data_IF_838903119509
#
_entry.id   IF_838903119509
#
_cell.length_a   1.000
_cell.length_b   1.000
_cell.length_c   1.000
_cell.angle_alpha   90.00
_cell.angle_beta   90.00
_cell.angle_gamma   90.00
#
_symmetry.space_group_name_H-M   'P 1'
#
loop_
_entity.id
_entity.type
_entity.pdbx_description
1 polymer ?
#
# COMPACT_ATOMS: atom_id res chain seq x y z
N UNK A 1 -55.58 7.37 2.45
CA UNK A 1 -53.74 7.78 2.24
C UNK A 1 -52.99 7.99 3.54
N UNK A 2 -52.62 6.58 4.03
CA UNK A 2 -51.49 6.51 5.14
C UNK A 2 -50.28 7.41 4.63
N UNK A 3 -50.22 7.86 5.45
CA UNK A 3 -49.04 9.16 5.80
C UNK A 3 -47.94 8.43 5.64
N UNK A 4 -46.61 8.06 5.37
CA UNK A 4 -45.53 7.63 5.32
C UNK A 4 -44.97 8.67 6.28
N UNK A 5 -44.86 7.89 7.90
CA UNK A 5 -44.27 8.31 8.56
C UNK A 5 -43.01 8.79 8.83
N UNK A 6 -42.51 9.66 9.22
CA UNK A 6 -41.45 10.98 8.78
C UNK A 6 -39.75 10.13 8.95
N UNK A 7 -40.20 9.26 9.96
CA UNK A 7 -38.86 8.54 10.13
C UNK A 7 -38.31 7.45 9.16
N UNK A 8 -39.54 6.85 7.83
CA UNK A 8 -38.86 6.42 7.02
C UNK A 8 -38.37 6.91 5.91
N UNK A 9 -38.77 8.18 5.80
CA UNK A 9 -38.33 8.99 4.81
C UNK A 9 -36.79 9.59 5.40
N UNK A 10 -36.25 9.77 6.24
CA UNK A 10 -35.28 10.21 7.10
C UNK A 10 -34.15 8.85 6.87
N UNK A 11 -34.63 7.56 7.40
CA UNK A 11 -33.74 6.41 7.25
C UNK A 11 -33.39 6.35 5.88
N UNK A 12 -34.18 6.32 4.86
CA UNK A 12 -33.92 6.01 3.18
C UNK A 12 -33.01 7.60 2.96
N UNK A 13 -32.66 8.64 3.19
CA UNK A 13 -31.95 9.79 3.05
C UNK A 13 -30.86 9.35 3.51
N UNK A 14 -30.83 9.11 5.02
CA UNK A 14 -29.31 8.55 5.72
C UNK A 14 -28.63 7.31 4.72
N UNK A 15 -29.37 6.90 4.09
CA UNK A 15 -29.42 5.44 3.65
C UNK A 15 -28.39 6.21 1.82
N UNK A 16 -28.93 7.05 1.66
CA UNK A 16 -28.52 7.69 -0.05
C UNK A 16 -27.06 8.18 0.33
N UNK A 17 -27.07 8.91 1.32
CA UNK A 17 -26.19 9.74 2.38
C UNK A 17 -24.98 8.64 2.47
N UNK A 18 -25.19 8.04 2.95
CA UNK A 18 -23.84 6.76 3.39
C UNK A 18 -23.95 5.95 2.60
N UNK A 19 -24.67 5.86 1.58
CA UNK A 19 -23.57 5.02 -0.01
C UNK A 19 -23.17 6.00 -0.41
N UNK A 20 -23.26 7.03 -0.59
CA UNK A 20 -22.90 8.20 -2.09
C UNK A 20 -21.75 8.65 -0.97
N UNK A 21 -21.71 9.04 0.30
CA UNK A 21 -20.33 9.41 0.72
C UNK A 21 -19.61 7.93 1.44
N UNK A 22 -19.66 6.70 1.83
CA UNK A 22 -19.30 5.50 2.09
C UNK A 22 -18.79 4.94 1.08
N UNK A 23 -19.54 4.49 -0.20
CA UNK A 23 -18.95 3.92 -1.51
C UNK A 23 -17.79 4.99 -2.02
N UNK A 24 -18.55 5.95 -2.87
CA UNK A 24 -17.87 6.88 -3.50
C UNK A 24 -16.38 7.04 -3.23
N UNK A 25 -16.65 7.73 -1.73
CA UNK A 25 -15.21 8.07 -1.06
C UNK A 25 -14.31 7.08 -0.99
N UNK A 26 -14.54 6.06 -0.59
CA UNK A 26 -13.97 4.36 -0.66
C UNK A 26 -13.76 4.33 -2.20
N UNK A 27 -14.04 4.24 -3.07
CA UNK A 27 -13.44 4.16 -4.22
C UNK A 27 -12.31 4.86 -4.98
N UNK A 28 -12.66 6.09 -4.34
CA UNK A 28 -12.06 7.39 -4.62
C UNK A 28 -10.03 7.08 -3.86
N UNK A 29 -10.68 6.33 -2.41
CA UNK A 29 -9.55 6.58 -1.85
C UNK A 29 -8.51 5.18 -1.90
N UNK A 30 -9.16 4.28 -2.32
CA UNK A 30 -8.47 3.08 -2.72
C UNK A 30 -8.02 3.25 -4.11
N UNK A 31 -8.64 4.31 -5.26
CA UNK A 31 -7.47 4.11 -6.39
C UNK A 31 -6.31 5.31 -5.60
N UNK A 32 -6.30 6.04 -5.08
CA UNK A 32 -5.46 7.23 -5.05
C UNK A 32 -3.92 6.37 -3.87
N UNK A 33 -4.91 5.48 -2.88
CA UNK A 33 -3.96 4.28 -2.22
C UNK A 33 -3.17 3.50 -2.75
N UNK A 34 -4.06 3.14 -4.19
CA UNK A 34 -2.68 2.06 -5.22
C UNK A 34 -2.33 2.94 -5.93
N UNK A 35 -2.80 4.16 -6.24
CA UNK A 35 -1.65 4.63 -7.21
C UNK A 35 -0.35 5.42 -6.05
N UNK A 36 -0.36 5.85 -5.37
CA UNK A 36 0.46 5.98 -4.08
C UNK A 36 1.20 5.07 -4.10
N UNK A 37 0.94 3.94 -3.10
CA UNK A 37 1.54 2.56 -3.03
C UNK A 37 2.27 1.95 -4.04
N UNK A 38 1.95 2.38 -4.96
CA UNK A 38 3.48 1.90 -6.46
C UNK A 38 4.27 3.18 -6.18
N UNK A 39 3.94 4.61 -6.02
CA UNK A 39 4.66 5.28 -6.60
C UNK A 39 6.30 5.92 -5.25
N UNK A 40 5.36 5.48 -3.54
CA UNK A 40 5.93 5.48 -2.46
C UNK A 40 7.21 4.90 -2.48
N UNK A 41 7.52 3.62 -2.81
CA UNK A 41 8.49 2.69 -2.96
C UNK A 41 9.85 3.45 -3.70
N UNK A 42 9.41 3.73 -4.80
CA UNK A 42 10.25 5.01 -5.51
C UNK A 42 10.75 6.30 -4.96
N UNK A 43 9.72 7.02 -4.32
CA UNK A 43 10.10 7.88 -3.29
C UNK A 43 10.60 7.99 -2.41
N UNK A 44 10.17 6.79 -1.81
CA UNK A 44 11.33 6.79 -0.70
C UNK A 44 12.77 6.38 -0.65
N UNK A 45 13.01 5.58 -1.84
CA UNK A 45 14.49 5.68 -2.38
C UNK A 45 14.92 6.84 -2.86
N UNK A 46 14.36 7.58 -3.47
CA UNK A 46 14.63 9.26 -4.15
C UNK A 46 14.91 9.96 -2.56
N UNK A 47 14.51 10.08 -1.99
CA UNK A 47 14.66 10.75 -0.55
C UNK A 47 15.34 10.45 0.28
N UNK A 48 15.99 8.97 0.38
CA UNK A 48 17.18 8.32 0.75
C UNK A 48 18.19 8.78 -0.09
N UNK A 49 18.47 8.75 -1.17
CA UNK A 49 19.37 9.02 -1.94
C UNK A 49 20.04 10.50 -2.04
N UNK A 50 19.24 11.29 -1.89
CA UNK A 50 18.78 13.38 -2.09
C UNK A 50 19.44 13.90 -0.63
N UNK A 51 18.83 12.91 -0.33
CA UNK A 51 18.75 13.37 1.73
C UNK A 51 17.73 14.60 1.64
N UNK A 52 16.83 14.79 1.51
CA UNK A 52 15.83 15.97 1.30
C UNK A 52 14.60 15.29 1.63
N UNK A 53 14.02 15.41 2.70
CA UNK A 53 12.25 15.22 2.38
C UNK A 53 11.65 15.56 1.36
N UNK A 54 12.10 16.46 0.97
CA UNK A 54 10.90 17.00 -0.56
C UNK A 54 11.18 16.02 -1.42
N UNK A 55 12.42 15.33 -1.71
CA UNK A 55 12.49 14.72 -2.62
C UNK A 55 11.67 13.82 -2.95
N UNK A 56 11.04 12.85 -2.09
CA UNK A 56 10.01 12.12 -1.87
C UNK A 56 8.51 12.80 -2.78
N UNK A 57 8.37 13.84 -2.70
CA UNK A 57 7.42 14.23 -3.50
C UNK A 57 7.50 15.04 -4.58
N UNK A 58 8.54 14.58 -5.07
CA UNK A 58 8.76 15.09 -6.80
C UNK A 58 8.47 14.17 -7.81
N UNK A 59 7.10 14.06 -7.54
CA UNK A 59 6.34 13.29 -8.73
C UNK A 59 7.13 13.04 -10.16
N UNK A 60 7.62 14.51 -10.80
CA UNK A 60 7.68 14.48 -12.05
C UNK A 60 9.18 13.85 -12.11
N UNK A 61 10.12 13.61 -10.85
CA UNK A 61 11.28 13.18 -11.42
C UNK A 61 10.97 11.40 -10.53
N UNK A 62 10.02 10.92 -9.54
CA UNK A 62 9.92 9.81 -9.49
C UNK A 62 9.29 8.91 -10.68
N UNK A 63 8.17 9.28 -11.44
CA UNK A 63 8.04 9.23 -12.68
C UNK A 63 8.84 9.00 -13.81
N UNK A 64 9.46 10.28 -13.99
CA UNK A 64 11.02 9.86 -14.56
C UNK A 64 11.62 8.73 -14.79
N UNK A 65 11.96 7.98 -13.43
CA UNK A 65 13.00 6.99 -12.61
C UNK A 65 12.06 5.97 -12.90
N UNK A 66 11.04 5.73 -12.86
CA UNK A 66 10.04 4.94 -12.96
C UNK A 66 10.22 4.31 -14.47
N UNK A 67 10.02 5.31 -15.38
CA UNK A 67 9.99 5.00 -16.70
C UNK A 67 11.39 4.72 -17.43
N UNK A 68 12.46 5.14 -16.59
CA UNK A 68 14.03 4.85 -17.48
C UNK A 68 13.94 3.30 -16.83
N UNK A 69 13.75 2.82 -15.81
CA UNK A 69 13.81 1.53 -15.06
C UNK A 69 13.05 0.56 -15.87
N UNK A 70 11.94 1.36 -17.10
CA UNK A 70 10.66 0.54 -17.74
C UNK A 70 10.13 -0.05 -16.96
N UNK A 71 8.83 0.19 -17.54
CA UNK A 71 7.30 -0.55 -16.60
C UNK A 71 7.45 -1.58 -16.74
N UNK A 72 7.33 -2.43 -17.58
CA UNK A 72 7.57 -4.01 -17.36
C UNK A 72 8.30 -4.57 -16.33
N UNK A 73 9.47 -4.27 -16.58
CA UNK A 73 10.57 -4.43 -15.32
C UNK A 73 10.44 -4.34 -13.81
N UNK A 74 9.72 -2.90 -13.64
CA UNK A 74 9.29 -2.47 -12.58
C UNK A 74 8.04 -3.38 -12.20
N UNK A 75 6.91 -3.84 -12.88
CA UNK A 75 5.89 -4.24 -12.21
C UNK A 75 6.13 -6.14 -12.38
N UNK A 76 7.00 -6.47 -13.16
CA UNK A 76 7.42 -7.21 -12.72
C UNK A 76 8.90 -7.87 -11.13
N UNK A 77 9.34 -6.72 -10.77
CA UNK A 77 9.88 -6.65 -9.42
C UNK A 77 8.51 -6.47 -8.62
N UNK A 78 7.54 -5.51 -8.78
CA UNK A 78 6.29 -5.89 -7.54
C UNK A 78 5.42 -7.02 -7.36
N UNK A 79 5.30 -7.71 -8.58
CA UNK A 79 5.02 -9.07 -8.60
C UNK A 79 5.46 -9.83 -7.82
N UNK A 80 7.40 -9.94 -8.19
CA UNK A 80 8.26 -10.87 -7.29
C UNK A 80 8.12 -10.52 -5.71
N UNK A 81 8.31 -9.49 -5.02
CA UNK A 81 8.06 -8.88 -4.16
C UNK A 81 6.88 -9.20 -3.28
N UNK A 82 5.80 -9.19 -3.98
CA UNK A 82 4.50 -9.20 -3.71
C UNK A 82 4.38 -10.74 -3.37
N UNK A 83 4.78 -11.28 -4.43
CA UNK A 83 4.44 -13.13 -3.58
C UNK A 83 5.36 -13.25 -2.57
N UNK A 84 6.74 -12.80 -2.70
CA UNK A 84 7.65 -13.16 -1.53
C UNK A 84 7.32 -12.46 -0.02
N UNK A 85 6.38 -11.49 -0.20
CA UNK A 85 5.77 -10.87 1.50
C UNK A 85 4.73 -11.59 1.35
N UNK A 86 3.41 -12.01 0.35
CA UNK A 86 2.87 -12.71 0.32
C UNK A 86 2.72 -14.39 1.08
N UNK A 87 4.52 -14.92 1.26
CA UNK A 87 4.66 -16.01 1.50
C UNK A 87 4.98 -16.38 2.85
N UNK A 88 5.74 -14.77 3.28
CA UNK A 88 5.58 -14.94 4.73
C UNK A 88 4.84 -14.22 5.58
N UNK A 89 3.28 -13.73 4.86
CA UNK A 89 1.89 -13.61 5.58
C UNK A 89 1.60 -14.69 5.71
N UNK A 90 1.26 -15.69 4.95
CA UNK A 90 1.01 -17.21 5.57
C UNK A 90 1.85 -18.01 6.59
N UNK A 91 3.20 -17.53 6.73
CA UNK A 91 3.65 -18.13 7.53
C UNK A 91 3.68 -17.24 8.76
N UNK A 92 3.43 -16.49 8.32
CA UNK A 92 3.15 -15.41 9.56
C UNK A 92 1.42 -15.90 10.56
N UNK A 93 1.00 -15.88 9.78
CA UNK A 93 -0.38 -16.39 9.57
C UNK A 93 -0.95 -17.88 10.68
N UNK A 94 -0.04 -18.82 10.37
CA UNK A 94 -0.14 -19.98 11.17
C UNK A 94 0.48 -20.01 12.39
N UNK A 95 1.84 -19.06 12.59
CA UNK A 95 2.31 -18.67 13.98
C UNK A 95 1.28 -18.01 15.09
N UNK A 96 0.63 -17.14 14.38
CA UNK A 96 -0.56 -16.25 15.58
C UNK A 96 -1.39 -17.46 16.18
N UNK A 97 -1.36 -18.97 15.37
CA UNK A 97 -1.84 -20.12 16.34
C UNK A 97 -1.50 -20.33 17.95
N UNK A 98 -0.08 -19.89 17.94
CA UNK A 98 0.71 -19.74 19.55
C UNK A 98 0.51 -18.15 19.70
N UNK A 99 -0.67 -17.69 20.66
CA UNK A 99 -0.86 -15.43 20.36
C UNK A 99 0.72 -15.00 21.63
N UNK A 100 1.42 -15.94 22.21
CA UNK A 100 2.51 -15.56 22.87
C UNK A 100 3.91 -15.56 22.13
N UNK A 101 4.35 -16.85 22.36
CA UNK A 101 5.50 -17.50 21.16
C UNK A 101 5.33 -16.65 19.95
N UNK A 102 4.09 -17.00 18.99
CA UNK A 102 4.07 -16.75 17.68
C UNK A 102 4.45 -15.08 17.19
N UNK A 103 3.64 -14.86 18.59
CA UNK A 103 3.68 -12.67 18.39
C UNK A 103 5.55 -12.12 18.34
N UNK A 104 6.13 -13.03 19.13
CA UNK A 104 7.79 -12.57 19.44
C UNK A 104 8.07 -12.84 18.19
N UNK A 105 8.08 -13.90 17.89
CA UNK A 105 8.77 -14.51 16.59
C UNK A 105 8.21 -13.62 15.62
N UNK A 106 7.32 -13.58 14.83
CA UNK A 106 7.43 -12.57 14.56
C UNK A 106 7.82 -11.10 14.00
N UNK A 107 7.40 -10.80 15.41
CA UNK A 107 8.26 -9.06 15.69
C UNK A 107 9.66 -9.32 15.81
N UNK A 108 10.35 -10.23 15.95
CA UNK A 108 11.50 -10.52 16.43
C UNK A 108 12.36 -11.03 14.86
N UNK A 109 11.95 -11.79 14.20
CA UNK A 109 12.75 -12.96 13.30
C UNK A 109 11.93 -12.10 11.62
N UNK A 110 10.30 -12.21 11.57
CA UNK A 110 9.71 -12.05 10.26
C UNK A 110 10.08 -10.68 10.07
N UNK A 111 9.56 -10.08 10.70
CA UNK A 111 8.81 -8.22 10.62
C UNK A 111 10.63 -8.01 10.36
N UNK A 112 11.38 -8.03 10.83
CA UNK A 112 12.55 -7.25 10.53
C UNK A 112 13.44 -8.08 9.31
N UNK A 113 13.38 -9.15 9.44
CA UNK A 113 13.89 -9.72 7.88
C UNK A 113 12.82 -9.50 6.78
N UNK A 114 11.65 -9.13 6.66
CA UNK A 114 11.09 -8.66 5.78
C UNK A 114 11.07 -7.16 5.25
N UNK A 115 11.47 -6.40 6.45
CA UNK A 115 11.85 -4.60 6.37
C UNK A 115 13.57 -4.81 5.53
N UNK A 116 14.50 -5.56 5.75
CA UNK A 116 15.69 -5.65 4.84
C UNK A 116 15.21 -6.20 4.03
N UNK A 117 14.53 -7.05 3.29
CA UNK A 117 14.58 -7.57 2.36
C UNK A 117 13.96 -6.39 1.18
N UNK A 118 12.79 -6.09 1.83
CA UNK A 118 12.05 -5.24 0.95
C UNK A 118 13.09 -3.72 0.89
N UNK A 119 13.42 -3.28 1.56
CA UNK A 119 14.64 -2.11 1.64
C UNK A 119 15.49 -2.67 1.14
N UNK A 120 16.04 -3.76 0.54
CA UNK A 120 17.63 -3.92 -0.50
C UNK A 120 16.79 -4.17 -1.54
N UNK A 121 15.28 -5.10 -1.67
CA UNK A 121 15.10 -4.84 -3.45
C UNK A 121 14.33 -3.62 -3.75
N UNK A 122 14.44 -2.55 -2.81
CA UNK A 122 14.03 -1.60 -3.60
C UNK A 122 14.71 -0.53 -3.67
N UNK A 123 16.01 -0.20 -3.24
CA UNK A 123 17.62 -0.24 -3.46
C UNK A 123 18.08 -0.76 -4.89
N UNK A 124 17.39 -1.94 -5.06
CA UNK A 124 18.12 -2.67 -6.12
C UNK A 124 17.50 -1.79 -7.46
N UNK A 125 16.24 -1.89 -7.05
CA UNK A 125 15.10 -0.92 -8.75
C UNK A 125 15.79 0.31 -8.93
N UNK A 126 15.66 0.69 -7.55
CA UNK A 126 16.29 2.55 -7.75
C UNK A 126 17.52 2.50 -8.39
N UNK A 127 18.48 1.80 -7.99
CA UNK A 127 20.17 1.89 -8.44
C UNK A 127 19.65 1.75 -10.47
N UNK A 128 18.50 0.93 -10.75
CA UNK A 128 18.63 0.41 -12.39
C UNK A 128 18.00 1.49 -12.87
N UNK A 129 17.08 3.15 -12.37
CA UNK A 129 16.36 3.94 -12.85
C UNK A 129 17.13 5.46 -13.07
N UNK A 130 18.75 5.46 -12.50
CA UNK A 130 19.86 6.49 -12.40
C UNK A 130 20.89 5.68 -12.51
#
# INVERSE_FOLDING_TARGET
MTSIPSNDMISSCTSYTSLIFGSGLFLVGLLLFLVTFFILNIAIANMAHKDEFGAALRFGEIFHLIGSIGWGKYIIWYIVITVITALFSMVSAIMTLIPLLGFILIILVIDPYLIIFSSRAIGLIYKEGI
#
